data_IF_668513204355
#
_entry.id   IF_668513204355
#
_cell.length_a   1.000
_cell.length_b   1.000
_cell.length_c   1.000
_cell.angle_alpha   90.00
_cell.angle_beta   90.00
_cell.angle_gamma   90.00
#
_symmetry.space_group_name_H-M   'P 1'
#
loop_
_entity.id
_entity.type
_entity.pdbx_description
1 polymer ?
#
# COMPACT_ATOMS: atom_id res chain seq x y z
N UNK A 1 -46.71 -27.61 0.51
CA UNK A 1 -46.26 -26.96 -0.86
C UNK A 1 -44.46 -26.94 -0.66
N UNK A 2 -43.81 -27.87 -1.10
CA UNK A 2 -42.27 -27.35 -0.91
C UNK A 2 -41.58 -26.63 -1.68
N UNK A 3 -41.22 -25.49 -1.48
CA UNK A 3 -40.72 -24.64 -2.85
C UNK A 3 -39.94 -25.06 -2.80
N UNK A 4 -39.34 -25.23 -4.33
CA UNK A 4 -37.88 -25.59 -4.91
C UNK A 4 -37.16 -24.39 -4.54
N UNK A 5 -37.01 -23.87 -3.59
CA UNK A 5 -36.02 -22.99 -3.58
C UNK A 5 -34.30 -22.97 -4.55
N UNK A 6 -34.51 -23.04 -6.19
CA UNK A 6 -33.25 -23.13 -6.87
C UNK A 6 -32.32 -22.53 -5.95
N UNK A 7 -31.41 -23.18 -5.36
CA UNK A 7 -29.60 -22.94 -5.11
C UNK A 7 -29.38 -22.15 -5.78
N UNK A 8 -28.95 -20.65 -5.42
CA UNK A 8 -28.42 -19.67 -6.79
C UNK A 8 -26.98 -20.27 -6.34
N UNK A 9 -25.75 -20.46 -7.11
CA UNK A 9 -24.46 -20.52 -6.80
C UNK A 9 -23.84 -18.82 -6.98
N UNK A 10 -23.45 -18.63 -5.80
CA UNK A 10 -22.58 -17.07 -6.02
C UNK A 10 -21.39 -17.28 -5.90
N UNK A 11 -20.51 -16.75 -7.01
CA UNK A 11 -18.93 -17.12 -6.96
C UNK A 11 -18.19 -16.16 -5.65
N UNK A 12 -17.29 -16.31 -5.38
CA UNK A 12 -16.48 -15.44 -4.52
C UNK A 12 -16.15 -14.57 -5.35
N UNK A 13 -16.37 -13.10 -5.63
CA UNK A 13 -15.39 -11.84 -6.06
C UNK A 13 -15.00 -12.18 -7.24
N UNK A 14 -15.53 -12.70 -8.77
CA UNK A 14 -15.02 -13.20 -9.49
C UNK A 14 -14.63 -11.94 -10.13
N UNK A 15 -13.27 -11.88 -10.85
CA UNK A 15 -13.24 -10.61 -11.74
C UNK A 15 -13.68 -10.26 -12.99
N UNK A 16 -14.25 -9.16 -13.10
CA UNK A 16 -14.71 -8.90 -14.46
C UNK A 16 -13.99 -8.23 -15.71
N UNK A 17 -13.91 -9.11 -16.87
CA UNK A 17 -12.62 -9.59 -17.59
C UNK A 17 -13.52 -9.13 -18.77
N UNK A 18 -13.28 -8.48 -19.87
CA UNK A 18 -13.68 -8.28 -21.20
C UNK A 18 -12.44 -8.58 -21.68
N UNK A 19 -12.64 -8.12 -23.24
CA UNK A 19 -11.90 -8.41 -24.50
C UNK A 19 -11.00 -6.98 -24.52
N UNK A 20 -11.18 -5.99 -23.64
CA UNK A 20 -10.22 -4.98 -23.32
C UNK A 20 -9.04 -5.45 -22.66
N UNK A 21 -8.86 -6.14 -21.30
CA UNK A 21 -7.89 -6.54 -20.88
C UNK A 21 -7.15 -7.98 -21.32
N UNK A 22 -7.95 -8.38 -22.59
CA UNK A 22 -6.84 -9.31 -23.15
C UNK A 22 -6.06 -9.07 -24.68
N UNK A 23 -6.79 -7.62 -25.13
CA UNK A 23 -6.13 -7.12 -26.13
C UNK A 23 -5.15 -6.34 -25.07
N UNK A 24 -5.24 -5.58 -24.13
CA UNK A 24 -3.90 -4.85 -23.48
C UNK A 24 -3.42 -5.58 -23.03
N UNK A 25 -3.14 -7.08 -22.74
CA UNK A 25 -1.89 -8.16 -22.60
C UNK A 25 -1.85 -8.62 -23.20
N UNK A 26 -2.43 -8.71 -24.77
CA UNK A 26 -1.93 -9.19 -25.91
C UNK A 26 -0.76 -8.23 -26.21
N UNK A 27 -1.05 -7.08 -26.62
CA UNK A 27 -0.03 -6.18 -26.88
C UNK A 27 0.60 -5.60 -26.18
N UNK A 28 1.04 -6.33 -24.79
CA UNK A 28 1.99 -6.02 -23.94
C UNK A 28 3.03 -7.16 -24.06
N UNK A 29 2.27 -7.79 -24.36
CA UNK A 29 3.30 -9.26 -24.61
C UNK A 29 3.94 -9.64 -26.63
N UNK A 30 3.31 -8.82 -27.38
CA UNK A 30 3.88 -8.84 -28.50
C UNK A 30 4.56 -7.30 -28.94
N UNK A 31 4.40 -6.46 -27.59
CA UNK A 31 5.50 -5.26 -28.09
C UNK A 31 6.91 -5.41 -27.47
N UNK A 32 6.94 -6.95 -27.17
CA UNK A 32 8.50 -7.81 -26.29
C UNK A 32 8.96 -7.09 -24.31
N UNK A 33 8.12 -5.84 -24.22
CA UNK A 33 7.81 -4.95 -22.95
C UNK A 33 7.25 -5.66 -22.17
N UNK A 34 7.29 -6.24 -21.20
CA UNK A 34 6.82 -7.78 -20.06
C UNK A 34 7.63 -7.41 -18.83
N UNK A 35 7.99 -6.34 -18.73
CA UNK A 35 8.52 -6.09 -17.11
C UNK A 35 8.29 -4.55 -16.58
N UNK A 36 8.49 -4.11 -15.53
CA UNK A 36 7.75 -2.45 -15.35
C UNK A 36 8.45 -1.84 -16.23
N UNK A 37 7.58 -1.03 -17.04
CA UNK A 37 7.38 -0.07 -17.97
C UNK A 37 6.74 1.09 -18.19
N UNK A 38 6.60 1.23 -19.74
CA UNK A 38 5.53 2.67 -20.08
C UNK A 38 3.97 2.33 -19.67
N UNK A 39 3.54 0.84 -19.41
CA UNK A 39 2.02 0.45 -18.78
C UNK A 39 2.17 0.95 -17.60
N UNK A 40 3.39 0.38 -17.06
CA UNK A 40 3.14 0.75 -15.40
C UNK A 40 3.31 2.30 -15.23
N UNK A 41 4.19 2.91 -15.89
CA UNK A 41 3.93 4.12 -15.69
C UNK A 41 2.65 5.15 -15.70
N UNK A 42 2.14 4.77 -17.12
CA UNK A 42 0.72 5.08 -17.16
C UNK A 42 -0.16 4.78 -15.94
N UNK A 43 -0.23 3.28 -15.60
CA UNK A 43 -1.12 3.18 -14.40
C UNK A 43 -0.80 4.08 -13.24
N UNK A 44 0.17 4.14 -12.62
CA UNK A 44 1.30 4.80 -11.45
C UNK A 44 0.66 6.40 -11.37
N UNK A 45 0.50 7.22 -13.01
CA UNK A 45 -0.41 8.44 -13.27
C UNK A 45 -1.82 8.53 -12.94
N UNK A 46 -2.55 7.58 -13.67
CA UNK A 46 -4.01 7.01 -13.23
C UNK A 46 -4.31 7.06 -12.09
N UNK A 47 -3.47 5.96 -11.13
CA UNK A 47 -3.79 5.89 -9.67
C UNK A 47 -3.95 7.15 -8.66
N UNK A 48 -2.29 7.93 -9.50
CA UNK A 48 -2.29 9.18 -8.59
C UNK A 48 -3.50 10.18 -9.08
N UNK A 49 -3.49 10.84 -10.21
CA UNK A 49 -4.95 11.19 -10.34
C UNK A 49 -6.17 10.88 -9.74
N UNK A 50 -6.27 9.70 -10.60
CA UNK A 50 -7.42 9.33 -9.35
C UNK A 50 -7.74 9.18 -8.45
N UNK A 51 -6.92 8.98 -7.06
CA UNK A 51 -6.92 8.80 -5.70
C UNK A 51 -6.76 10.41 -5.11
N UNK A 52 -6.73 11.47 -6.13
CA UNK A 52 -6.20 12.62 -6.18
C UNK A 52 -4.83 13.31 -4.71
N UNK A 53 -4.37 12.60 -5.34
CA UNK A 53 -2.79 12.62 -4.68
C UNK A 53 -1.18 13.66 -5.78
N UNK A 54 -2.01 13.84 -7.14
CA UNK A 54 -2.01 14.55 -8.15
C UNK A 54 -2.62 15.24 -8.73
N UNK A 55 -2.89 16.58 -9.06
CA UNK A 55 -4.07 17.41 -9.63
C UNK A 55 -3.87 17.14 -11.26
N UNK A 56 -2.86 16.04 -12.15
CA UNK A 56 -2.76 15.90 -13.36
C UNK A 56 -2.06 14.85 -13.60
N UNK A 57 -2.63 14.15 -15.03
CA UNK A 57 -1.92 13.23 -15.51
C UNK A 57 -0.98 13.18 -16.09
N UNK A 58 -0.47 14.77 -16.47
CA UNK A 58 0.51 14.65 -16.83
C UNK A 58 2.22 15.22 -15.72
N UNK A 59 2.05 14.58 -14.70
CA UNK A 59 3.12 15.16 -13.93
C UNK A 59 3.79 14.01 -14.52
N UNK A 60 5.48 14.39 -14.31
CA UNK A 60 6.47 13.64 -14.85
C UNK A 60 7.09 12.61 -13.31
N UNK A 61 6.63 13.02 -12.07
CA UNK A 61 6.88 11.80 -11.04
C UNK A 61 5.45 12.05 -10.32
N UNK A 62 4.61 10.59 -10.80
CA UNK A 62 3.67 10.78 -9.69
C UNK A 62 3.68 10.28 -8.28
N UNK A 63 2.61 11.14 -7.29
CA UNK A 63 2.85 10.65 -5.81
C UNK A 63 2.43 8.90 -6.12
N UNK A 64 2.69 8.06 -6.85
CA UNK A 64 2.25 6.95 -6.81
C UNK A 64 3.11 5.95 -7.39
N UNK A 65 3.16 4.62 -7.10
CA UNK A 65 4.47 3.85 -6.99
C UNK A 65 3.53 2.28 -7.40
N UNK A 66 3.47 1.77 -8.38
CA UNK A 66 3.11 0.05 -8.63
C UNK A 66 4.09 -1.06 -7.82
N UNK A 67 3.86 -2.06 -7.39
CA UNK A 67 4.82 -3.15 -6.60
C UNK A 67 3.81 -4.15 -6.81
N UNK A 68 4.66 -5.40 -6.64
CA UNK A 68 3.61 -6.64 -6.82
C UNK A 68 2.64 -7.11 -5.43
N UNK A 69 2.38 -6.31 -4.75
CA UNK A 69 1.13 -6.62 -3.98
C UNK A 69 1.12 -5.29 -2.51
N UNK A 70 0.06 -5.18 -2.60
CA UNK A 70 -1.01 -3.77 -1.11
C UNK A 70 0.57 -4.58 -0.30
N UNK A 71 0.51 -5.80 0.06
CA UNK A 71 1.81 -5.94 1.29
C UNK A 71 3.03 -5.05 1.06
N UNK A 72 3.44 -5.58 -0.03
CA UNK A 72 4.89 -5.07 -0.21
C UNK A 72 5.22 -3.37 -0.35
N UNK A 73 3.58 -2.57 -0.64
CA UNK A 73 3.55 -1.39 -0.52
C UNK A 73 3.90 -0.85 0.65
N UNK A 74 2.73 -1.46 1.05
CA UNK A 74 2.56 -0.79 3.03
C UNK A 74 3.87 -1.26 3.75
N UNK A 75 4.68 -2.32 3.38
CA UNK A 75 6.14 -2.50 3.93
C UNK A 75 6.89 -1.21 3.68
N UNK A 76 7.29 -1.18 2.01
CA UNK A 76 7.89 -0.37 1.69
C UNK A 76 7.31 1.50 2.38
N UNK A 77 6.60 1.64 2.71
CA UNK A 77 6.45 3.28 3.33
C UNK A 77 6.66 3.12 4.90
N UNK A 78 6.83 1.84 5.64
CA UNK A 78 7.68 1.63 6.89
C UNK A 78 8.97 1.85 6.64
N UNK A 79 9.72 1.13 6.11
CA UNK A 79 11.01 1.39 5.41
C UNK A 79 11.41 2.92 5.06
N UNK A 80 10.43 3.35 4.33
CA UNK A 80 10.82 4.67 4.10
C UNK A 80 10.95 5.77 4.86
N UNK A 81 9.93 5.85 5.91
CA UNK A 81 9.64 6.06 7.14
C UNK A 81 11.54 5.71 8.01
N UNK A 82 11.94 4.94 7.97
CA UNK A 82 12.78 4.05 8.76
C UNK A 82 12.62 3.73 10.21
N UNK A 83 11.44 2.98 9.95
CA UNK A 83 11.07 2.11 11.24
C UNK A 83 11.30 0.67 11.09
N UNK A 84 11.64 0.73 12.36
CA UNK A 84 12.68 -0.25 12.31
C UNK A 84 12.63 -0.90 14.13
N UNK A 85 13.93 -1.46 14.84
CA UNK A 85 13.93 -2.23 16.15
C UNK A 85 13.64 -1.24 17.09
N UNK A 86 13.24 -1.48 18.02
CA UNK A 86 12.61 0.18 19.27
C UNK A 86 11.65 0.80 18.86
N UNK A 87 10.72 0.84 17.81
CA UNK A 87 10.00 1.36 17.29
C UNK A 87 8.70 0.57 17.19
N UNK A 88 7.62 1.41 17.20
CA UNK A 88 6.34 0.65 17.65
C UNK A 88 5.21 1.31 16.77
N UNK A 89 4.23 0.40 16.03
CA UNK A 89 3.12 0.70 15.25
C UNK A 89 2.12 0.10 15.57
N UNK A 90 0.91 1.09 15.70
CA UNK A 90 -0.36 0.50 15.75
C UNK A 90 -1.05 0.17 14.66
N UNK A 91 -1.76 -0.96 15.34
CA UNK A 91 -2.11 -1.93 14.07
C UNK A 91 -3.74 -2.14 14.85
N UNK A 92 -5.36 -2.47 13.95
CA UNK A 92 -6.14 -2.47 14.52
C UNK A 92 -5.92 -4.02 14.66
N UNK A 93 -6.63 -5.16 15.73
CA UNK A 93 -6.35 -6.29 15.96
C UNK A 93 -7.13 -7.19 14.79
N UNK A 94 -8.36 -6.54 14.67
CA UNK A 94 -8.91 -6.87 13.38
C UNK A 94 -8.59 -6.75 12.22
N UNK A 95 -8.21 -7.11 11.22
CA UNK A 95 -7.11 -7.20 10.15
C UNK A 95 -6.75 -8.28 9.43
N UNK A 96 -6.36 -8.13 7.90
CA UNK A 96 -5.63 -9.44 7.68
C UNK A 96 -4.46 -9.58 8.13
N UNK A 97 -3.94 -10.63 8.11
CA UNK A 97 -2.07 -10.40 8.58
C UNK A 97 -1.33 -9.57 8.08
N UNK A 98 -1.51 -9.29 6.70
CA UNK A 98 -0.26 -8.31 6.07
C UNK A 98 0.20 -7.22 7.00
N UNK A 99 -1.17 -6.56 7.37
CA UNK A 99 -0.97 -5.23 8.15
C UNK A 99 0.04 -5.14 9.09
N UNK A 100 -0.08 -6.41 10.27
CA UNK A 100 0.92 -6.73 11.00
C UNK A 100 2.42 -7.15 10.75
N UNK A 101 2.46 -8.33 9.89
CA UNK A 101 3.69 -9.27 9.63
C UNK A 101 4.68 -8.00 9.01
N UNK A 102 3.85 -6.95 8.57
CA UNK A 102 4.97 -6.09 7.76
C UNK A 102 5.55 -4.90 8.66
N UNK A 103 5.02 -5.23 10.01
CA UNK A 103 5.49 -4.96 11.42
C UNK A 103 6.79 -5.39 11.78
N UNK A 104 6.51 -6.66 12.10
CA UNK A 104 7.60 -7.58 12.14
C UNK A 104 8.83 -8.06 11.93
N UNK A 105 8.62 -7.47 9.56
CA UNK A 105 9.35 -7.76 9.02
C UNK A 105 10.73 -6.52 9.00
N UNK A 106 10.06 -5.76 9.35
CA UNK A 106 10.64 -4.23 9.73
C UNK A 106 11.40 -4.09 10.80
N UNK A 107 11.10 -5.43 11.91
CA UNK A 107 11.82 -5.41 12.95
C UNK A 107 10.90 -4.37 14.01
N UNK A 108 10.33 -4.03 14.07
CA UNK A 108 9.46 -3.20 14.99
C UNK A 108 8.38 -3.83 15.57
N UNK A 109 7.63 -3.42 16.92
CA UNK A 109 7.40 -3.67 17.88
C UNK A 109 5.58 -3.41 17.28
N UNK A 110 4.78 -4.36 17.08
CA UNK A 110 3.27 -4.25 16.91
C UNK A 110 2.43 -4.01 18.24
N UNK A 111 1.56 -2.81 18.24
CA UNK A 111 1.04 -2.50 19.33
C UNK A 111 -0.72 -2.64 18.59
N UNK A 112 -1.13 -3.64 19.33
CA UNK A 112 -2.67 -3.81 19.14
C UNK A 112 -3.65 -3.36 19.78
N UNK A 113 -4.63 -2.64 18.55
CA UNK A 113 -5.76 -2.16 19.57
C UNK A 113 -7.08 -2.46 19.18
N UNK A 114 -7.75 -2.48 19.96
CA UNK A 114 -9.30 -2.99 19.33
C UNK A 114 -10.41 -2.46 18.06
N UNK A 115 -11.28 -3.00 17.90
CA UNK A 115 -12.41 -2.14 16.50
C UNK A 115 -13.00 -1.71 18.22
N UNK A 116 -13.78 -0.38 17.09
CA UNK A 116 -15.21 0.05 17.87
C UNK A 116 -15.84 -1.18 18.26
N UNK A 117 -17.18 -1.16 18.98
CA UNK A 117 -17.90 -1.93 19.60
C UNK A 117 -19.26 -2.25 18.69
N UNK A 118 -19.19 -1.10 17.99
CA UNK A 118 -20.24 -1.21 16.60
C UNK A 118 -19.89 -1.42 14.81
N UNK A 119 -18.55 -1.15 14.93
CA UNK A 119 -18.49 -1.15 13.56
C UNK A 119 -16.91 -1.67 13.45
N UNK A 120 -16.13 -1.53 12.48
CA UNK A 120 -14.60 -2.49 12.15
C UNK A 120 -13.57 -1.28 12.10
N UNK A 121 -13.90 -0.42 12.25
CA UNK A 121 -12.89 0.96 12.33
C UNK A 121 -12.35 1.03 13.88
N UNK A 122 -10.76 1.07 14.01
CA UNK A 122 -10.17 0.76 14.40
C UNK A 122 -10.52 1.54 16.13
N UNK A 123 -10.48 1.20 17.21
CA UNK A 123 -10.99 1.92 18.45
C UNK A 123 -10.19 3.33 18.50
N UNK A 124 -10.26 4.37 18.57
CA UNK A 124 -9.51 5.58 18.54
C UNK A 124 -9.42 6.26 20.05
N UNK A 125 -9.87 6.00 20.75
CA UNK A 125 -9.69 6.45 22.01
C UNK A 125 -8.52 5.11 22.43
N UNK A 126 -8.79 3.80 22.62
CA UNK A 126 -7.58 3.13 22.32
C UNK A 126 -6.51 3.72 21.79
N UNK A 127 -6.07 4.05 20.53
CA UNK A 127 -5.73 4.52 19.43
C UNK A 127 -4.34 5.97 20.43
N UNK A 128 -5.44 6.33 20.93
CA UNK A 128 -4.81 7.66 21.11
C UNK A 128 -4.22 7.31 22.68
N UNK A 129 -4.69 6.02 23.67
CA UNK A 129 -3.97 5.71 24.76
C UNK A 129 -2.58 5.07 24.59
N UNK A 130 -2.49 3.91 23.89
CA UNK A 130 -1.64 3.28 23.14
C UNK A 130 0.16 4.37 22.38
N UNK A 131 -0.25 5.32 22.57
CA UNK A 131 0.90 6.14 21.65
C UNK A 131 1.75 6.98 22.62
N UNK A 132 2.86 6.46 22.59
CA UNK A 132 3.95 6.26 23.26
C UNK A 132 5.84 7.07 22.80
N UNK A 133 6.53 7.32 23.13
CA UNK A 133 7.43 7.95 22.33
C UNK A 133 7.87 7.20 21.23
N UNK A 134 8.25 6.05 21.66
CA UNK A 134 8.60 4.99 20.22
C UNK A 134 8.01 4.55 19.12
N UNK A 135 6.44 5.41 19.35
CA UNK A 135 5.27 5.10 18.12
C UNK A 135 5.63 6.02 17.09
N UNK A 136 6.02 5.43 15.89
CA UNK A 136 5.97 6.13 14.95
C UNK A 136 5.25 5.82 13.65
N UNK A 137 4.28 5.09 13.85
CA UNK A 137 3.19 4.94 12.51
C UNK A 137 2.36 4.43 13.22
N UNK A 138 0.85 4.11 12.67
CA UNK A 138 -0.21 3.77 12.74
C UNK A 138 -0.75 3.60 11.80
N UNK A 139 -1.16 2.23 11.70
CA UNK A 139 -2.21 1.91 10.07
C UNK A 139 -3.40 1.67 10.05
N UNK A 140 -4.47 2.36 9.71
CA UNK A 140 -5.47 2.31 9.57
C UNK A 140 -5.69 1.33 8.54
N UNK A 141 -7.23 0.52 8.77
CA UNK A 141 -7.44 -0.58 7.94
C UNK A 141 -9.12 -0.47 7.35
N UNK A 142 -9.20 0.01 6.26
CA UNK A 142 -10.24 0.33 5.21
C UNK A 142 -10.99 -0.89 5.02
N UNK A 143 -11.10 -1.57 6.10
CA UNK A 143 -12.26 -3.08 5.43
C UNK A 143 -13.60 -2.77 5.27
N UNK A 144 -13.56 -3.79 4.38
CA UNK A 144 -14.78 -3.65 3.22
C UNK A 144 -14.97 -2.38 2.55
N UNK A 145 -13.96 -1.86 2.50
CA UNK A 145 -14.30 -0.34 1.70
C UNK A 145 -14.38 0.65 2.21
N UNK A 146 -14.25 0.44 3.90
CA UNK A 146 -15.16 2.05 4.48
C UNK A 146 -13.74 2.57 5.17
N UNK A 147 -13.97 3.48 4.63
CA UNK A 147 -12.54 4.67 5.26
C UNK A 147 -12.47 4.88 6.71
N UNK A 148 -11.45 4.53 7.64
CA UNK A 148 -11.68 5.13 8.71
C UNK A 148 -11.64 6.87 9.01
N UNK A 149 -12.36 6.62 10.38
CA UNK A 149 -12.13 8.64 10.81
C UNK A 149 -10.60 8.91 10.53
N UNK A 150 -10.05 9.70 9.08
CA UNK A 150 -8.87 10.26 9.56
C UNK A 150 -9.07 11.57 9.64
N UNK A 151 -10.01 12.07 9.83
CA UNK A 151 -9.70 13.59 10.70
C UNK A 151 -9.63 13.10 12.36
N UNK A 152 -10.18 12.58 12.70
CA UNK A 152 -10.17 11.81 14.30
C UNK A 152 -8.59 11.42 14.34
N UNK A 153 -8.28 10.72 13.40
CA UNK A 153 -6.79 10.08 13.55
C UNK A 153 -5.73 11.37 13.56
N UNK A 154 -6.12 12.23 12.61
CA UNK A 154 -5.10 13.48 12.26
C UNK A 154 -5.34 14.14 13.72
N UNK A 155 -6.14 14.56 14.02
CA UNK A 155 -6.29 15.04 15.41
C UNK A 155 -5.37 14.08 16.36
N UNK A 156 -5.98 12.89 16.83
CA UNK A 156 -5.16 11.83 17.65
C UNK A 156 -3.29 12.54 17.51
N UNK A 157 -2.54 12.07 16.54
CA UNK A 157 -1.48 12.51 15.68
C UNK A 157 -0.74 14.24 16.31
N UNK A 158 -2.17 14.95 16.31
CA UNK A 158 -1.46 16.11 16.13
C UNK A 158 -1.35 16.63 17.72
N UNK A 159 -2.40 15.99 18.83
CA UNK A 159 -2.48 16.35 19.94
C UNK A 159 -1.20 15.36 21.10
N UNK A 160 -0.86 14.11 20.03
CA UNK A 160 0.36 13.46 20.60
C UNK A 160 1.49 14.03 20.26
N UNK A 161 1.76 15.11 19.38
CA UNK A 161 3.17 15.37 18.59
C UNK A 161 3.93 15.35 19.76
N UNK A 162 4.16 16.13 20.88
CA UNK A 162 5.10 16.46 21.62
C UNK A 162 5.97 15.17 22.69
N UNK A 163 5.02 14.07 21.80
CA UNK A 163 5.65 12.61 22.53
C UNK A 163 6.15 11.90 21.47
N UNK A 164 6.49 12.52 20.09
CA UNK A 164 7.50 12.08 18.78
C UNK A 164 8.41 12.30 19.17
N UNK A 165 9.43 11.38 18.83
CA UNK A 165 10.73 11.18 18.87
C UNK A 165 10.91 11.19 17.26
N UNK A 166 10.96 11.85 16.60
CA UNK A 166 11.89 11.28 15.39
C UNK A 166 12.68 10.34 15.00
N UNK A 167 13.41 10.18 14.15
CA UNK A 167 14.57 9.30 14.34
C UNK A 167 15.10 9.82 12.79
N UNK A 168 14.69 9.97 11.39
CA UNK A 168 14.95 9.79 10.69
C UNK A 168 14.36 11.83 9.94
N UNK A 169 15.11 12.15 8.91
CA UNK A 169 15.19 13.19 8.61
C UNK A 169 13.08 13.50 7.52
N UNK A 170 13.11 12.25 7.63
CA UNK A 170 11.36 11.89 6.60
C UNK A 170 10.86 12.09 7.79
N UNK A 171 10.63 11.53 9.08
CA UNK A 171 10.10 11.94 10.50
C UNK A 171 9.99 13.19 10.76
N UNK A 172 10.98 13.62 10.79
CA UNK A 172 11.64 15.03 11.66
C UNK A 172 10.73 16.23 10.59
N UNK A 173 10.41 16.08 9.28
CA UNK A 173 9.67 16.99 8.35
C UNK A 173 8.32 16.28 8.69
N UNK A 174 7.61 15.20 8.75
CA UNK A 174 6.18 15.00 9.15
C UNK A 174 5.51 15.88 10.09
N UNK A 175 6.91 15.42 11.41
CA UNK A 175 6.93 16.13 12.70
C UNK A 175 6.09 15.55 13.93
N UNK A 176 5.16 14.38 13.38
CA UNK A 176 4.02 13.73 14.26
C UNK A 176 4.22 12.02 13.93
N UNK A 177 3.71 11.32 14.62
CA UNK A 177 3.32 10.08 14.30
C UNK A 177 2.60 9.96 13.19
N UNK A 178 3.13 8.94 11.94
CA UNK A 178 2.81 9.10 10.71
C UNK A 178 1.50 8.03 10.59
N UNK A 179 0.33 8.41 9.61
CA UNK A 179 -0.62 7.60 9.02
C UNK A 179 -0.25 6.52 8.05
N UNK A 180 0.04 5.24 8.38
CA UNK A 180 -0.04 4.29 6.42
C UNK A 180 -1.12 3.88 6.72
N UNK A 181 -2.25 4.48 5.46
CA UNK A 181 -3.91 3.92 5.44
C UNK A 181 -2.88 2.17 4.63
N UNK A 182 -3.84 1.38 5.55
CA UNK A 182 -4.08 -0.22 4.59
C UNK A 182 -5.68 0.12 3.87
N UNK A 183 -5.62 0.27 2.51
CA UNK A 183 -6.46 0.76 1.32
C UNK A 183 -6.78 -1.17 0.69
N UNK A 184 -6.14 -2.03 0.74
CA UNK A 184 -6.57 -3.19 0.20
C UNK A 184 -7.60 -3.19 -0.12
N UNK A 185 -8.77 -3.10 0.32
CA UNK A 185 -10.55 -3.04 0.06
C UNK A 185 -11.21 -1.72 -0.61
N UNK A 186 -10.45 -0.56 -0.64
CA UNK A 186 -10.94 0.66 -0.18
C UNK A 186 -10.36 1.77 -1.79
N UNK A 187 -9.99 1.17 -2.79
CA UNK A 187 -9.81 1.39 -3.98
C UNK A 187 -11.51 1.90 -4.70
N UNK A 188 -11.60 3.14 -4.92
CA UNK A 188 -12.35 4.22 -5.17
C UNK A 188 -13.49 4.43 -4.40
N UNK A 189 -13.08 4.17 -2.80
CA UNK A 189 -13.66 4.05 -1.81
C UNK A 189 -13.51 5.83 -1.53
N UNK A 190 -14.34 6.56 -0.77
CA UNK A 190 -14.44 7.99 -0.54
C UNK A 190 -15.26 8.68 0.98
N UNK A 191 -14.41 9.53 1.12
CA UNK A 191 -15.17 10.50 2.26
C UNK A 191 -16.10 11.81 1.85
N UNK A 192 -17.09 12.31 2.63
CA UNK A 192 -17.04 13.23 1.97
C UNK A 192 -16.45 14.59 3.45
N UNK A 193 -15.73 15.58 2.82
CA UNK A 193 -15.03 16.70 3.51
C UNK A 193 -15.45 17.66 2.93
N UNK A 194 -16.12 18.82 3.70
CA UNK A 194 -16.72 20.44 2.87
C UNK A 194 -17.38 19.99 2.32
N UNK A 195 -18.10 19.70 1.93
CA UNK A 195 -18.48 19.17 0.68
C UNK A 195 -18.14 18.11 -0.68
N UNK A 196 -16.80 18.02 -0.34
CA UNK A 196 -16.49 17.28 -1.79
C UNK A 196 -16.10 16.19 -1.57
N UNK A 197 -15.73 14.99 -2.44
CA UNK A 197 -15.04 13.99 -2.21
C UNK A 197 -13.86 13.91 -1.66
N UNK A 198 -13.26 13.40 -0.93
CA UNK A 198 -11.76 12.84 -0.98
C UNK A 198 -11.77 11.50 -0.86
N UNK A 199 -10.52 10.93 -1.80
CA UNK A 199 -10.31 9.25 -1.95
C UNK A 199 -9.84 9.19 -1.25
N UNK A 200 -10.03 7.45 -0.78
CA UNK A 200 -8.93 6.75 -0.18
C UNK A 200 -7.54 7.25 -1.04
N UNK A 201 -6.15 7.14 -0.85
CA UNK A 201 -5.46 7.13 -0.89
C UNK A 201 -4.90 8.43 -1.10
N UNK A 202 -5.87 9.79 -0.66
CA UNK A 202 -5.20 11.08 0.10
C UNK A 202 -5.41 11.57 1.12
N UNK A 203 -6.18 10.41 1.94
CA UNK A 203 -6.30 11.29 3.30
C UNK A 203 -5.25 10.51 4.33
N UNK A 204 -4.70 9.77 4.08
CA UNK A 204 -3.45 9.68 4.85
C UNK A 204 -2.09 10.55 4.36
N UNK A 205 -0.39 9.69 5.16
CA UNK A 205 0.57 10.43 4.62
C UNK A 205 1.22 9.22 3.87
N UNK A 206 0.85 8.03 3.79
CA UNK A 206 0.89 6.67 3.04
C UNK A 206 -0.45 6.18 2.79
N UNK A 207 -0.50 5.36 1.51
CA UNK A 207 -1.70 4.97 1.40
C UNK A 207 -1.29 3.45 0.23
N UNK A 208 -1.66 2.38 1.27
CA UNK A 208 -1.02 1.10 -0.12
C UNK A 208 -2.53 0.22 -0.61
N UNK A 209 -2.58 0.34 -2.04
CA UNK A 209 -3.87 -0.99 -2.42
C UNK A 209 -3.55 -1.95 -2.72
N UNK A 210 -4.34 -2.83 -2.83
CA UNK A 210 -4.12 -4.06 -3.55
C UNK A 210 -4.94 -4.33 -5.11
N UNK A 211 -4.25 -4.79 -5.85
CA UNK A 211 -4.59 -5.15 -7.13
C UNK A 211 -4.87 -6.93 -7.54
N UNK A 212 -5.06 -7.76 -6.16
CA UNK A 212 -4.77 -9.15 -6.31
C UNK A 212 -6.62 -8.88 -7.32
N UNK A 213 -6.02 -10.67 -7.81
CA UNK A 213 -7.45 -11.29 -8.43
C UNK A 213 -9.06 -10.35 -8.10
N UNK A 214 -9.22 -11.00 -6.44
CA UNK A 214 -10.47 -10.81 -5.66
C UNK A 214 -11.05 -9.06 -5.25
N UNK A 215 -10.02 -8.16 -5.49
CA UNK A 215 -10.31 -6.53 -5.20
C UNK A 215 -10.72 -6.41 -6.53
N UNK A 216 -11.82 -5.20 -5.83
CA UNK A 216 -12.96 -4.54 -6.47
C UNK A 216 -11.90 -3.62 -8.33
N UNK A 217 -10.56 -3.50 -8.12
CA UNK A 217 -9.98 -3.42 -9.06
C UNK A 217 -9.18 -4.24 -9.08
N UNK A 218 -8.26 -5.01 -10.25
CA UNK A 218 -7.45 -5.47 -10.21
C UNK A 218 -6.44 -5.61 -11.38
N UNK A 219 -5.21 -6.32 -10.91
CA UNK A 219 -4.00 -6.54 -12.64
C UNK A 219 -3.76 -7.83 -12.28
N UNK A 220 -4.53 -8.89 -11.95
CA UNK A 220 -4.45 -9.93 -11.31
C UNK A 220 -3.54 -10.53 -10.04
N UNK A 221 -2.62 -9.62 -10.31
CA UNK A 221 -1.02 -9.52 -8.79
C UNK A 221 -0.82 -8.10 -9.15
N UNK A 222 -0.60 -7.76 -7.78
CA UNK A 222 -0.08 -6.20 -7.57
C UNK A 222 -0.90 -5.46 -6.82
N UNK A 223 -0.31 -3.75 -6.54
CA UNK A 223 -0.77 -3.07 -5.75
C UNK A 223 0.06 -1.66 -5.78
N UNK A 224 -0.53 -0.85 -5.38
CA UNK A 224 0.01 0.52 -5.34
C UNK A 224 0.31 0.80 -4.10
N UNK A 225 1.13 1.80 -3.72
CA UNK A 225 1.45 3.00 -2.66
C UNK A 225 1.69 4.27 -3.27
N UNK A 226 0.31 5.20 -2.87
CA UNK A 226 0.55 6.83 -2.58
C UNK A 226 0.60 7.33 -1.75
N UNK A 227 1.26 8.47 -1.83
CA UNK A 227 1.76 10.00 -0.64
C UNK A 227 1.03 10.74 -0.77
N UNK A 228 0.79 11.46 0.25
CA UNK A 228 0.72 12.95 0.43
C UNK A 228 0.91 13.31 1.77
N UNK A 229 2.35 13.83 1.75
CA UNK A 229 3.26 14.59 2.52
C UNK A 229 2.45 15.96 2.83
N UNK A 230 2.53 16.55 4.29
CA UNK A 230 2.31 17.46 5.26
C UNK A 230 3.65 18.59 4.15
N UNK A 231 4.20 18.25 3.23
CA UNK A 231 5.46 19.11 3.08
C UNK A 231 5.48 19.98 1.62
N UNK A 232 4.85 19.00 0.95
CA UNK A 232 3.70 19.09 -0.46
C UNK A 232 5.15 18.02 -1.27
N UNK A 233 5.51 18.55 -2.98
CA UNK A 233 6.34 17.77 -3.64
C UNK A 233 7.79 17.84 -3.43
N UNK A 234 8.73 18.72 -2.26
CA UNK A 234 9.89 19.03 -2.06
C UNK A 234 10.59 17.50 -2.32
N UNK A 235 11.48 17.20 -2.88
CA UNK A 235 12.11 15.57 -2.93
C UNK A 235 12.75 15.49 -1.84
N UNK A 236 12.06 14.16 -0.90
CA UNK A 236 12.95 13.65 0.02
C UNK A 236 14.09 13.08 -0.06
N UNK A 237 15.22 13.07 0.09
CA UNK A 237 16.45 12.46 -0.18
C UNK A 237 16.43 11.38 1.23
N UNK A 238 16.01 10.30 0.71
CA UNK A 238 16.04 9.13 1.94
C UNK A 238 17.50 8.35 1.19
N UNK A 239 17.82 8.29 2.70
CA UNK A 239 19.14 7.50 2.82
C UNK A 239 18.91 6.20 3.50
N UNK A 240 18.34 5.14 2.08
CA UNK A 240 18.10 3.93 2.43
C UNK A 240 19.15 3.27 2.37
N UNK A 241 19.44 2.72 4.06
CA UNK A 241 20.46 2.14 4.38
C UNK A 241 20.01 0.40 4.07
N UNK A 242 19.92 -0.07 2.74
CA UNK A 242 18.70 -1.71 2.15
C UNK A 242 20.02 -2.67 2.48
N UNK A 243 21.42 -2.24 2.63
CA UNK A 243 22.00 -3.36 3.11
C UNK A 243 23.50 -2.77 3.86
N UNK A 244 23.90 -3.27 5.24
CA UNK A 244 25.14 -2.60 5.63
C UNK A 244 26.41 -2.48 4.77
N UNK A 245 26.67 -2.75 3.36
CA UNK A 245 27.28 -3.05 2.57
C UNK A 245 26.76 -1.47 1.72
N UNK A 246 27.79 -0.73 1.87
CA UNK A 246 28.10 1.11 1.46
C UNK A 246 28.06 1.01 0.42
N UNK A 247 27.43 0.20 -0.77
CA UNK A 247 26.95 0.87 -2.51
C UNK A 247 25.75 1.73 -2.52
N UNK A 248 25.30 1.47 -2.06
CA UNK A 248 24.23 2.57 -2.52
C UNK A 248 23.88 3.96 -2.11
N UNK A 249 24.53 5.05 -1.61
CA UNK A 249 24.46 6.32 -1.30
C UNK A 249 23.63 7.32 -1.98
N UNK A 250 22.01 7.42 -1.46
CA UNK A 250 21.68 8.59 -1.93
C UNK A 250 20.54 8.35 -2.99
N UNK A 251 19.58 7.92 -2.90
CA UNK A 251 18.24 7.86 -3.97
C UNK A 251 17.16 8.45 -3.41
N UNK A 252 16.66 9.20 -4.24
CA UNK A 252 15.06 10.02 -4.79
C UNK A 252 14.11 9.20 -4.44
N UNK A 253 13.26 9.14 -3.46
CA UNK A 253 11.76 8.72 -3.87
C UNK A 253 11.46 7.73 -4.93
N UNK A 254 11.51 8.55 -5.70
CA UNK A 254 11.01 8.28 -7.34
C UNK A 254 12.59 7.20 -7.69
N UNK A 255 13.45 7.01 -7.79
CA UNK A 255 14.56 6.06 -8.07
C UNK A 255 14.82 4.99 -7.36
N UNK A 256 15.13 5.05 -5.58
CA UNK A 256 15.14 3.81 -4.89
C UNK A 256 14.28 2.68 -5.17
N UNK A 257 12.49 3.39 -5.18
CA UNK A 257 11.73 2.14 -5.11
C UNK A 257 11.51 1.45 -6.46
N UNK A 258 11.87 2.18 -7.51
CA UNK A 258 12.41 0.82 -8.68
C UNK A 258 13.22 0.26 -8.61
N UNK A 259 14.76 0.27 -7.96
CA UNK A 259 16.03 -0.45 -7.85
C UNK A 259 15.05 -1.81 -6.84
N UNK A 260 14.40 -1.25 -5.91
CA UNK A 260 14.04 -2.60 -4.57
C UNK A 260 12.80 -3.17 -5.37
N UNK A 261 12.16 -2.87 -6.47
CA UNK A 261 10.90 -3.71 -6.95
C UNK A 261 11.31 -4.45 -8.03
N UNK A 262 12.60 -3.95 -8.74
CA UNK A 262 13.17 -5.07 -9.96
C UNK A 262 14.02 -6.28 -9.09
N UNK A 263 14.71 -6.02 -7.39
CA UNK A 263 15.06 -7.56 -7.06
C UNK A 263 13.98 -8.26 -6.99
N UNK A 264 13.01 -8.03 -6.38
CA UNK A 264 12.02 -8.81 -5.80
C UNK A 264 11.51 -9.46 -7.15
N UNK A 265 10.79 -8.79 -8.32
CA UNK A 265 10.60 -9.38 -9.21
C UNK A 265 11.08 -10.15 -10.07
N UNK A 266 12.77 -9.96 -10.45
CA UNK A 266 13.62 -11.36 -10.83
C UNK A 266 13.73 -12.07 -10.25
N UNK A 267 13.41 -12.17 -8.66
CA UNK A 267 13.60 -13.17 -8.01
C UNK A 267 12.56 -14.67 -8.61
N UNK A 268 11.56 -14.04 -8.98
CA UNK A 268 10.00 -14.62 -8.95
C UNK A 268 9.70 -15.33 -10.45
N UNK A 269 10.64 -14.38 -11.12
CA UNK A 269 10.55 -14.81 -12.35
C UNK A 269 11.29 -16.08 -12.68
N UNK A 270 12.52 -15.80 -11.90
CA UNK A 270 13.20 -16.84 -12.47
C UNK A 270 12.78 -18.23 -11.81
N UNK A 271 11.80 -18.28 -10.67
CA UNK A 271 11.13 -19.31 -10.21
C UNK A 271 9.76 -19.89 -10.76
N UNK A 272 9.48 -18.99 -12.03
CA UNK A 272 8.58 -19.08 -12.72
C UNK A 272 9.45 -19.71 -14.14
N UNK A 273 10.28 -19.34 -14.19
CA UNK A 273 10.85 -20.07 -15.48
C UNK A 273 11.49 -21.19 -14.76
N UNK A 274 11.62 -21.48 -14.24
CA UNK A 274 12.70 -22.60 -13.63
C UNK A 274 11.37 -24.18 -13.51
N UNK A 275 10.24 -23.48 -13.21
CA UNK A 275 9.28 -24.56 -13.10
C UNK A 275 8.53 -24.61 -14.34
N UNK A 276 8.46 -23.90 -15.27
CA UNK A 276 8.06 -24.33 -16.90
C UNK A 276 9.12 -25.01 -17.20
N UNK A 277 10.44 -24.82 -17.08
CA UNK A 277 11.64 -25.84 -17.66
C UNK A 277 11.79 -27.34 -17.14
N UNK A 278 11.07 -26.89 -15.73
CA UNK A 278 11.02 -28.82 -14.77
C UNK A 278 9.87 -29.28 -15.70
N UNK A 279 8.42 -28.74 -16.00
CA UNK A 279 7.20 -29.21 -16.90
C UNK A 279 7.63 -29.47 -18.15
N UNK A 280 8.60 -28.72 -19.11
CA UNK A 280 8.65 -29.69 -20.44
C UNK A 280 9.55 -30.65 -20.19
N UNK A 281 10.51 -30.26 -19.65
CA UNK A 281 11.58 -31.70 -19.15
C UNK A 281 11.42 -33.03 -18.73
N UNK A 282 9.76 -33.04 -18.15
CA UNK A 282 9.24 -34.43 -17.81
C UNK A 282 8.01 -34.76 -18.95
N UNK A 283 7.84 -34.34 -20.07
CA UNK A 283 7.40 -34.31 -21.01
C UNK A 283 7.83 -35.10 -22.20
N UNK A 284 8.96 -35.53 -22.69
CA UNK A 284 10.23 -36.28 -23.48
C UNK A 284 10.50 -37.77 -22.97
N UNK A 285 9.82 -38.08 -22.08
CA UNK A 285 10.40 -39.48 -21.28
C UNK A 285 9.34 -40.17 -21.03
#
# INVERSE_FOLDING_TARGET
>A
MSTNLKRRNVLFSPPDMTEAEVNEVRDAILSGWITTGPRTKRLEKFVAKYVGVNDSIDVQTPNCICLNSQTACAEMALRILGIGTGDEVIVPAYTYTASASIVDHVGAKIVFVDVQTDCLEMDYDAVEAVITENTKAIIPVDLGGIPCDYDRLMEIVKRKKDLFRPKTDLQKKIGRVAICSDCAHSFGGYRIKDGKKVMCGAMADFSSFSFHAVKNFTTAEGGALTWHLPFGEEPVILDLDLNQDKTFSKVSISASIVSVSLCHFMVRIKMLLLRLSWVHGNMTS
#
